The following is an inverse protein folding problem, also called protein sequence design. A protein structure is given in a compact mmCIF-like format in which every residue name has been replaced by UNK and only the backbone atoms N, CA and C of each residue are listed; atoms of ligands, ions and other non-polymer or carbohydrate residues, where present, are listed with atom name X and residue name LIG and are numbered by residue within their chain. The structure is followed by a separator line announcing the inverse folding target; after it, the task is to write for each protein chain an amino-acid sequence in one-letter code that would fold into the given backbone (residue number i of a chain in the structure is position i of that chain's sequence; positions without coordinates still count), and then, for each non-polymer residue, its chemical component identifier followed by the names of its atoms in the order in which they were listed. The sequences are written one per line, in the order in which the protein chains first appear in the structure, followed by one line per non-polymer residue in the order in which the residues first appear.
data_IF_656953324028
#
_entry.id   IF_656953324028
#
_cell.length_a   1.000
_cell.length_b   1.000
_cell.length_c   1.000
_cell.angle_alpha   90.00
_cell.angle_beta   90.00
_cell.angle_gamma   90.00
#
_symmetry.space_group_name_H-M   'P 1'
#
loop_
_entity.id
_entity.type
_entity.pdbx_description
1 polymer ?
#
# COMPACT_ATOMS: atom_id res chain seq x y z
N UNK A 1 -38.47 -31.35 6.23
CA UNK A 1 -37.58 -30.89 7.04
C UNK A 1 -36.67 -29.73 5.63
N UNK A 2 -36.32 -28.36 5.11
CA UNK A 2 -35.50 -28.16 4.06
C UNK A 2 -34.68 -27.39 5.09
N UNK A 3 -33.27 -27.99 4.68
CA UNK A 3 -32.06 -27.26 4.94
C UNK A 3 -32.46 -25.62 4.63
N UNK A 4 -32.41 -24.99 5.42
CA UNK A 4 -31.35 -23.96 5.37
C UNK A 4 -30.06 -23.26 5.80
N UNK A 5 -29.50 -23.11 4.39
CA UNK A 5 -28.07 -22.32 3.91
C UNK A 5 -27.82 -21.16 4.47
N UNK A 6 -27.31 -20.95 5.59
CA UNK A 6 -26.92 -19.46 6.12
C UNK A 6 -25.88 -19.12 5.70
N UNK A 7 -25.23 -17.48 4.98
CA UNK A 7 -24.63 -16.91 4.75
C UNK A 7 -23.68 -16.73 3.70
N UNK A 8 -24.31 -16.16 2.47
CA UNK A 8 -23.60 -15.15 1.33
C UNK A 8 -23.38 -14.05 2.14
N UNK A 9 -21.82 -13.93 2.55
CA UNK A 9 -21.10 -12.36 2.75
C UNK A 9 -21.69 -11.60 2.13
N UNK A 10 -22.73 -10.94 2.26
CA UNK A 10 -23.23 -9.35 1.90
C UNK A 10 -21.98 -8.81 2.07
N UNK A 11 -21.58 -8.19 0.63
CA UNK A 11 -20.81 -7.33 0.37
C UNK A 11 -21.58 -5.92 0.64
N UNK A 12 -20.95 -4.81 2.03
CA UNK A 12 -21.19 -3.99 2.59
C UNK A 12 -20.55 -3.02 1.19
N UNK A 13 -21.73 -3.21 -0.01
CA UNK A 13 -21.31 -1.90 -0.77
C UNK A 13 -21.98 -0.75 0.03
N UNK A 14 -21.06 0.54 0.13
CA UNK A 14 -21.49 1.87 0.31
C UNK A 14 -22.50 1.96 -0.15
N UNK A 15 -23.79 2.41 0.66
CA UNK A 15 -24.83 3.18 -0.08
C UNK A 15 -24.50 3.94 -1.10
N UNK A 16 -25.17 4.15 -1.99
CA UNK A 16 -24.95 5.13 -2.97
C UNK A 16 -25.02 6.94 -2.48
N UNK A 17 -25.60 7.42 -1.46
CA UNK A 17 -25.68 8.53 -0.88
C UNK A 17 -24.70 8.60 0.06
N UNK A 18 -23.67 7.48 0.50
CA UNK A 18 -22.43 7.77 1.38
C UNK A 18 -21.84 8.66 0.25
N UNK A 19 -21.41 8.63 -0.97
CA UNK A 19 -20.26 9.71 -1.30
C UNK A 19 -20.76 10.85 -1.63
N UNK A 20 -22.17 11.05 -1.65
CA UNK A 20 -22.97 12.46 -1.60
C UNK A 20 -22.77 12.87 -0.43
N UNK A 21 -23.04 12.16 0.36
CA UNK A 21 -22.71 12.72 1.52
C UNK A 21 -21.18 13.10 2.24
N UNK A 22 -20.41 12.48 1.59
CA UNK A 22 -18.45 12.62 1.76
C UNK A 22 -18.58 14.13 1.50
N UNK A 23 -18.99 13.99 0.15
CA UNK A 23 -18.43 15.65 -0.71
C UNK A 23 -19.35 16.51 0.07
N UNK A 24 -20.38 16.69 0.02
CA UNK A 24 -20.91 17.32 1.17
C UNK A 24 -20.70 18.16 1.89
N UNK A 25 -20.65 16.92 3.44
CA UNK A 25 -19.69 17.58 4.46
C UNK A 25 -18.17 18.05 4.21
N UNK A 26 -17.58 17.70 3.50
CA UNK A 26 -16.12 18.34 2.87
C UNK A 26 -15.70 19.80 2.94
N UNK A 27 -16.91 19.80 1.50
CA UNK A 27 -17.33 20.93 0.99
C UNK A 27 -17.92 22.17 2.47
N UNK A 28 -18.85 21.74 3.19
CA UNK A 28 -19.21 22.42 4.26
C UNK A 28 -17.86 22.21 5.28
N UNK A 29 -16.89 21.98 5.01
CA UNK A 29 -15.67 22.31 5.68
C UNK A 29 -16.03 20.97 7.19
N UNK A 30 -16.67 20.24 7.45
CA UNK A 30 -16.96 19.33 8.45
C UNK A 30 -15.78 17.89 8.28
N UNK A 31 -14.67 18.15 8.06
CA UNK A 31 -13.63 17.06 8.00
C UNK A 31 -14.09 15.58 9.12
N UNK A 32 -13.92 15.81 9.85
CA UNK A 32 -14.09 14.65 10.84
C UNK A 32 -15.38 13.62 10.46
N UNK A 33 -16.48 14.63 10.11
CA UNK A 33 -17.63 13.78 9.86
C UNK A 33 -17.85 13.16 8.10
N UNK A 34 -16.89 14.20 7.27
CA UNK A 34 -16.90 13.21 6.02
C UNK A 34 -15.55 12.11 6.32
N UNK A 35 -14.42 11.94 6.98
CA UNK A 35 -13.65 11.32 6.90
C UNK A 35 -14.63 9.85 7.93
N UNK A 36 -15.72 9.96 9.02
CA UNK A 36 -15.92 9.24 9.21
C UNK A 36 -17.03 8.35 8.43
N UNK A 37 -17.21 9.21 7.61
CA UNK A 37 -18.10 7.73 6.33
C UNK A 37 -17.18 7.04 5.67
N UNK A 38 -15.51 7.63 5.42
CA UNK A 38 -14.26 7.19 4.17
C UNK A 38 -14.38 5.70 5.58
N UNK A 39 -14.13 5.76 7.02
CA UNK A 39 -13.49 5.22 7.81
C UNK A 39 -14.73 3.67 8.29
N UNK A 40 -15.78 3.90 7.49
CA UNK A 40 -16.78 2.75 7.66
C UNK A 40 -16.61 1.72 6.72
N UNK A 41 -15.25 2.46 5.65
CA UNK A 41 -15.14 1.23 4.38
C UNK A 41 -14.60 0.05 5.08
N UNK A 42 -15.16 -0.92 4.66
CA UNK A 42 -14.28 -2.49 4.94
C UNK A 42 -12.87 -2.71 4.51
N UNK A 43 -12.73 -1.68 3.78
CA UNK A 43 -11.22 -1.71 3.56
C UNK A 43 -10.54 -0.01 3.75
N UNK A 44 -9.09 -0.42 3.56
CA UNK A 44 -8.30 0.94 3.86
C UNK A 44 -7.75 1.46 2.63
N UNK A 45 -8.42 1.63 1.63
CA UNK A 45 -7.88 2.16 -0.01
C UNK A 45 -7.45 3.66 -0.02
N UNK A 46 -8.50 4.31 1.06
CA UNK A 46 -8.51 5.92 1.01
C UNK A 46 -7.34 6.03 2.09
N UNK A 47 -7.14 5.55 2.90
CA UNK A 47 -5.65 5.86 4.04
C UNK A 47 -4.63 5.11 3.02
N UNK A 48 -4.85 4.64 2.25
CA UNK A 48 -3.57 4.43 1.55
C UNK A 48 -2.97 4.97 0.20
N UNK A 49 -4.13 5.54 -0.42
CA UNK A 49 -3.83 6.77 -1.04
C UNK A 49 -2.96 7.99 -0.46
N UNK A 50 -4.03 8.56 0.66
CA UNK A 50 -3.08 9.58 1.46
C UNK A 50 -1.68 9.28 2.00
N UNK A 51 -1.59 8.34 2.55
CA UNK A 51 -0.24 8.09 2.90
C UNK A 51 0.97 8.02 1.57
N UNK A 52 0.52 7.33 0.67
CA UNK A 52 0.60 8.02 -0.87
C UNK A 52 1.29 9.07 -0.75
N UNK A 53 0.10 9.64 -1.00
CA UNK A 53 0.68 11.21 -1.13
C UNK A 53 2.17 11.77 -0.50
N UNK A 54 2.01 11.12 0.77
CA UNK A 54 2.89 11.70 2.25
C UNK A 54 3.93 11.72 1.51
N UNK A 55 3.81 10.09 1.40
CA UNK A 55 5.53 9.47 1.09
C UNK A 55 6.08 9.87 -0.42
N UNK A 56 5.13 10.27 -1.30
CA UNK A 56 5.77 10.30 -2.64
C UNK A 56 6.24 12.20 -2.44
N UNK A 57 5.90 12.53 -1.74
CA UNK A 57 5.89 14.12 -1.67
C UNK A 57 7.11 13.93 -0.77
N UNK A 58 7.68 13.50 0.33
CA UNK A 58 8.71 13.59 1.16
C UNK A 58 9.85 12.92 0.08
N UNK A 59 9.19 11.72 -0.30
CA UNK A 59 10.61 11.07 -1.69
C UNK A 59 11.29 12.36 -2.30
N UNK A 60 10.14 13.13 -2.89
CA UNK A 60 10.27 14.28 -3.83
C UNK A 60 10.80 15.18 -3.21
N UNK A 61 10.74 15.97 -2.01
CA UNK A 61 11.35 16.78 -1.33
C UNK A 61 13.12 15.97 -0.86
N UNK A 62 13.31 14.86 -0.16
CA UNK A 62 14.18 14.28 0.03
C UNK A 62 15.59 14.33 -1.85
N UNK A 63 14.62 13.88 -3.04
CA UNK A 63 15.40 13.68 -4.43
C UNK A 63 16.30 15.24 -4.69
N UNK A 64 14.98 15.93 -4.28
CA UNK A 64 15.10 17.82 -4.36
C UNK A 64 16.54 18.14 -3.83
N UNK A 65 16.64 18.07 -2.30
CA UNK A 65 17.67 18.47 -1.77
C UNK A 65 18.92 18.00 -2.09
N UNK A 66 18.99 16.54 -2.27
CA UNK A 66 19.91 15.80 -2.76
C UNK A 66 20.69 16.81 -4.27
N UNK A 67 19.46 16.89 -4.94
CA UNK A 67 20.22 17.77 -6.67
C UNK A 67 20.74 19.05 -6.07
N UNK A 68 19.76 19.98 -5.63
CA UNK A 68 19.93 21.03 -4.97
C UNK A 68 21.30 20.95 -4.10
N UNK A 69 21.82 20.14 -2.68
CA UNK A 69 23.09 20.04 -2.73
C UNK A 69 24.25 19.57 -3.34
N UNK A 70 23.95 19.13 -4.40
CA UNK A 70 25.03 19.17 -5.48
C UNK A 70 25.23 20.17 -6.64
N UNK A 71 25.44 21.06 -5.92
CA UNK A 71 25.33 22.87 -6.10
C UNK A 71 26.23 23.33 -7.28
N UNK A 72 26.43 22.19 -8.32
CA UNK A 72 27.62 22.49 -9.54
C UNK A 72 27.39 21.82 -10.67
N UNK A 73 26.33 20.71 -10.42
CA UNK A 73 26.02 20.08 -11.54
C UNK A 73 24.66 20.29 -11.97
N UNK A 74 24.42 20.51 -13.47
CA UNK A 74 22.64 20.40 -14.52
C UNK A 74 22.44 18.60 -14.23
N UNK A 75 21.42 18.56 -14.18
CA UNK A 75 20.72 16.91 -14.00
C UNK A 75 21.07 16.85 -15.50
N UNK A 76 21.65 14.96 -15.43
CA UNK A 76 21.44 14.56 -16.63
C UNK A 76 19.74 14.41 -16.81
N UNK A 77 19.78 14.35 -18.19
CA UNK A 77 18.43 13.61 -18.84
C UNK A 77 17.83 13.16 -17.95
N UNK A 78 17.82 11.65 -17.62
CA UNK A 78 17.64 10.22 -17.03
C UNK A 78 17.10 11.41 -15.59
N UNK A 79 17.88 11.76 -14.44
CA UNK A 79 17.91 12.48 -13.50
C UNK A 79 16.39 13.50 -13.14
N UNK A 80 16.15 14.25 -14.78
CA UNK A 80 15.55 15.74 -14.67
C UNK A 80 13.79 14.48 -15.38
N UNK A 81 14.16 13.34 -16.14
CA UNK A 81 12.51 12.64 -15.78
C UNK A 81 12.65 12.17 -14.50
N UNK A 82 13.05 11.75 -13.91
CA UNK A 82 13.26 11.09 -12.60
C UNK A 82 12.27 12.37 -11.50
N UNK A 83 12.90 13.45 -11.70
CA UNK A 83 12.70 14.61 -10.81
C UNK A 83 11.31 15.10 -11.11
N UNK A 84 10.48 15.17 -12.64
CA UNK A 84 9.31 14.97 -13.35
C UNK A 84 7.94 14.04 -12.84
N UNK A 85 9.02 13.02 -13.05
CA UNK A 85 8.12 11.57 -12.44
C UNK A 85 7.46 11.86 -10.93
N UNK A 86 8.56 12.00 -10.18
CA UNK A 86 8.52 11.81 -8.66
C UNK A 86 7.55 13.19 -8.38
N UNK A 87 7.78 14.59 -9.23
CA UNK A 87 7.00 15.54 -9.15
C UNK A 87 5.54 15.52 -9.10
N UNK A 88 5.03 14.57 -10.30
CA UNK A 88 3.83 14.45 -10.51
C UNK A 88 3.09 13.42 -10.17
N UNK A 89 3.87 12.31 -9.54
CA UNK A 89 2.96 11.04 -9.21
C UNK A 89 2.57 11.12 -8.10
N UNK A 90 2.55 12.54 -6.98
CA UNK A 90 1.42 12.31 -5.87
C UNK A 90 -0.08 12.69 -6.47
N UNK A 91 -0.21 13.62 -7.68
CA UNK A 91 -1.45 13.84 -8.15
C UNK A 91 -2.29 12.37 -9.17
N UNK A 92 -1.15 11.61 -9.26
CA UNK A 92 -1.89 10.03 -9.27
C UNK A 92 -2.45 9.48 -8.41
N UNK A 93 -1.30 9.74 -7.26
CA UNK A 93 -2.15 9.28 -6.10
C UNK A 93 -3.38 9.68 -5.45
N UNK A 94 -3.59 11.07 -5.95
CA UNK A 94 -4.89 11.95 -5.57
C UNK A 94 -6.24 11.88 -6.45
N UNK A 95 -5.62 11.52 -8.04
CA UNK A 95 -7.20 10.94 -8.69
C UNK A 95 -6.88 9.51 -8.19
N UNK A 96 -6.20 8.76 -8.26
CA UNK A 96 -6.68 7.33 -7.23
C UNK A 96 -7.52 7.53 -5.74
N UNK A 97 -7.09 8.15 -4.96
CA UNK A 97 -7.96 8.87 -3.68
C UNK A 97 -9.62 9.73 -4.35
N UNK A 98 -9.46 10.05 -5.45
CA UNK A 98 -10.85 10.41 -6.03
C UNK A 98 -11.59 9.58 -6.63
N UNK A 99 -10.80 8.59 -7.62
CA UNK A 99 -11.57 7.42 -8.11
C UNK A 99 -11.92 6.20 -6.82
N UNK A 100 -11.35 6.43 -5.73
CA UNK A 100 -12.38 5.55 -4.17
C UNK A 100 -12.97 6.51 -3.95
N UNK A 101 -13.42 7.88 -4.09
CA UNK A 101 -14.73 8.31 -3.60
C UNK A 101 -15.92 8.65 -4.25
N UNK A 102 -15.41 7.81 -5.89
CA UNK A 102 -16.54 8.02 -6.89
C UNK A 102 -16.84 6.65 -6.73
N UNK A 103 -16.33 5.63 -6.92
CA UNK A 103 -16.27 4.14 -6.83
C UNK A 103 -15.84 3.53 -5.81
N UNK A 104 -16.36 3.46 -4.18
CA UNK A 104 -16.00 3.18 -3.05
C UNK A 104 -15.85 1.25 -3.07
N UNK A 105 -16.63 0.69 -4.13
CA UNK A 105 -16.66 -1.01 -4.00
C UNK A 105 -15.19 -1.26 -3.88
N UNK A 106 -14.76 -2.17 -3.26
CA UNK A 106 -13.47 -3.04 -3.44
C UNK A 106 -12.91 -3.19 -4.10
N UNK A 107 -11.65 -2.64 -4.83
CA UNK A 107 -11.10 -2.89 -6.21
C UNK A 107 -9.56 -3.58 -6.37
N UNK A 108 -9.46 -5.06 -7.09
CA UNK A 108 -8.00 -5.13 -6.96
C UNK A 108 -7.02 -4.66 -8.26
N UNK A 109 -8.10 -4.52 -8.96
CA UNK A 109 -7.35 -3.42 -10.11
C UNK A 109 -6.91 -2.11 -9.45
N UNK A 110 -7.46 -1.27 -8.91
CA UNK A 110 -6.99 0.09 -7.79
C UNK A 110 -5.59 -0.32 -7.37
N UNK A 111 -5.74 -1.84 -6.35
CA UNK A 111 -4.67 -1.77 -5.11
C UNK A 111 -3.40 -2.47 -6.21
N UNK A 112 -3.59 -3.07 -6.93
CA UNK A 112 -2.40 -3.50 -8.09
C UNK A 112 -1.99 -2.15 -8.98
N UNK A 113 -2.32 -1.56 -9.13
CA UNK A 113 -1.89 -0.19 -9.73
C UNK A 113 -1.23 0.35 -8.95
N UNK A 114 -2.13 0.94 -8.05
CA UNK A 114 -0.81 1.40 -6.83
C UNK A 114 0.37 1.24 -6.66
N UNK A 115 0.17 -0.38 -6.00
CA UNK A 115 1.20 -1.49 -5.83
C UNK A 115 2.39 -1.07 -6.59
N UNK A 116 2.15 -1.08 -8.25
CA UNK A 116 2.85 -0.95 -9.16
C UNK A 116 3.46 -0.10 -9.43
N UNK A 117 2.63 1.44 -9.29
CA UNK A 117 3.57 2.94 -9.38
C UNK A 117 4.23 2.48 -8.09
N UNK A 118 3.62 2.60 -7.20
CA UNK A 118 4.76 2.98 -5.98
C UNK A 118 6.03 1.85 -5.58
N UNK A 119 6.51 0.52 -6.50
CA UNK A 119 7.67 -0.26 -6.08
C UNK A 119 8.03 0.29 -7.71
N UNK A 120 7.44 0.22 -8.78
CA UNK A 120 8.26 0.90 -10.03
C UNK A 120 8.75 2.64 -9.73
N UNK A 121 8.28 2.90 -9.32
CA UNK A 121 8.86 4.50 -8.52
C UNK A 121 9.76 4.40 -8.00
N UNK A 122 10.04 3.48 -7.15
CA UNK A 122 10.99 3.57 -5.73
C UNK A 122 12.40 2.87 -6.92
N UNK A 123 12.01 2.42 -7.36
CA UNK A 123 12.78 0.79 -8.26
C UNK A 123 13.95 2.07 -9.45
N UNK A 124 12.84 2.89 -10.29
CA UNK A 124 13.33 3.89 -11.22
C UNK A 124 13.98 4.45 -9.99
N UNK A 125 13.69 5.26 -8.61
CA UNK A 125 14.67 6.13 -8.38
C UNK A 125 16.14 5.34 -7.86
N UNK A 126 15.91 4.16 -7.59
CA UNK A 126 17.42 3.48 -7.54
C UNK A 126 17.57 3.36 -8.54
N UNK A 127 17.55 3.02 -10.05
CA UNK A 127 18.26 2.93 -10.96
C UNK A 127 18.91 4.05 -11.53
N UNK A 128 18.49 4.89 -11.12
CA UNK A 128 18.58 6.68 -11.48
C UNK A 128 20.08 7.08 -10.65
N UNK A 129 19.75 7.47 -9.38
CA UNK A 129 20.51 8.08 -8.06
C UNK A 129 21.68 7.21 -7.25
N UNK A 130 21.84 5.91 -8.38
CA UNK A 130 22.70 5.45 -6.48
C UNK A 130 22.46 5.20 -5.77
N UNK A 131 23.41 5.42 -4.90
CA UNK A 131 23.52 5.30 -3.78
C UNK A 131 22.37 6.34 -2.47
N UNK A 132 22.50 7.89 -3.56
CA UNK A 132 21.26 8.13 -3.02
C UNK A 132 19.78 7.82 -3.24
N UNK A 133 19.54 6.56 -3.84
CA UNK A 133 18.56 5.24 -3.79
C UNK A 133 18.12 4.79 -2.94
N UNK A 134 19.31 4.71 -1.94
CA UNK A 134 19.34 3.51 -0.99
C UNK A 134 18.10 3.32 -0.02
N UNK A 135 17.89 4.74 0.49
CA UNK A 135 16.22 4.98 1.26
C UNK A 135 14.95 4.16 0.88
N UNK A 136 15.05 4.49 -0.28
CA UNK A 136 14.01 4.40 -1.60
C UNK A 136 13.75 2.63 -1.54
N UNK A 137 14.53 2.12 -1.19
CA UNK A 137 14.66 -0.03 -0.76
C UNK A 137 13.71 0.24 0.51
N UNK A 138 13.85 1.30 1.15
CA UNK A 138 13.44 0.66 2.80
C UNK A 138 11.60 0.65 2.29
N UNK A 139 11.54 2.18 1.13
CA UNK A 139 9.77 2.30 0.96
C UNK A 139 9.11 1.12 0.10
N UNK A 140 9.97 0.44 -0.45
CA UNK A 140 9.54 -0.31 -1.39
C UNK A 140 9.24 -1.86 -0.20
N UNK A 141 10.21 -2.09 0.92
CA UNK A 141 9.87 -3.09 1.72
C UNK A 141 8.75 -2.54 2.75
N UNK A 142 8.64 -1.32 3.19
CA UNK A 142 7.17 -0.62 3.80
C UNK A 142 5.85 -0.92 2.57
N UNK A 143 6.06 -0.55 1.01
CA UNK A 143 4.78 -0.49 0.44
C UNK A 143 4.62 -2.42 0.63
N UNK A 144 5.48 -3.32 0.19
CA UNK A 144 5.56 -4.59 0.38
C UNK A 144 4.77 -5.00 1.81
N UNK A 145 4.99 -4.79 3.05
CA UNK A 145 4.65 -5.11 4.22
C UNK A 145 3.34 -4.24 4.17
N UNK A 146 2.93 -3.31 3.93
CA UNK A 146 1.87 -2.23 4.25
C UNK A 146 0.95 -3.29 3.23
N UNK A 147 0.47 -3.71 2.15
CA UNK A 147 0.04 -4.54 1.47
C UNK A 147 -0.32 -5.60 1.96
N UNK A 148 0.89 -6.53 2.12
CA UNK A 148 0.27 -7.66 3.09
C UNK A 148 -0.47 -7.35 4.47
N UNK A 149 -0.30 -6.80 5.59
CA UNK A 149 -1.10 -6.05 6.44
C UNK A 149 -2.25 -5.43 6.16
N UNK A 150 -2.69 -4.65 5.14
CA UNK A 150 -3.67 -4.06 5.03
C UNK A 150 -4.92 -5.21 4.17
N UNK A 151 -4.02 -6.00 3.04
CA UNK A 151 -5.04 -6.32 2.24
C UNK A 151 -5.14 -8.21 2.02
N UNK A 152 -4.00 -8.53 3.07
CA UNK A 152 -3.37 -9.85 3.11
C UNK A 152 -2.27 -10.25 2.53
N UNK A 153 -2.01 -11.95 2.70
CA UNK A 153 -0.93 -12.41 1.62
C UNK A 153 -0.87 -12.50 0.50
N UNK A 154 -2.15 -12.17 -0.29
CA UNK A 154 -2.03 -12.20 -1.41
C UNK A 154 -1.64 -10.79 -2.40
N UNK A 155 -1.44 -9.95 -1.63
CA UNK A 155 -1.29 -8.71 -1.82
C UNK A 155 0.23 -8.57 -1.56
N UNK A 156 0.21 -9.14 -0.52
CA UNK A 156 1.85 -9.30 0.23
C UNK A 156 2.95 -10.09 -0.70
N UNK A 157 2.49 -11.06 -1.70
CA UNK A 157 3.15 -11.91 -2.95
C UNK A 157 2.77 -11.13 -4.25
N UNK A 158 2.01 -10.49 -4.09
CA UNK A 158 2.12 -9.35 -5.64
C UNK A 158 2.87 -8.22 -5.43
N UNK A 159 2.94 -7.70 -4.38
CA UNK A 159 4.08 -6.87 -4.23
C UNK A 159 5.32 -7.21 -3.82
N UNK A 160 6.10 -8.42 -3.87
CA UNK A 160 6.66 -8.82 -3.36
C UNK A 160 7.52 -9.09 -4.63
N UNK A 161 6.49 -9.91 -5.63
CA UNK A 161 7.04 -10.33 -6.91
C UNK A 161 7.63 -8.64 -8.00
N UNK A 162 6.02 -7.79 -7.84
CA UNK A 162 6.65 -6.99 -8.67
C UNK A 162 8.05 -5.92 -7.48
N UNK A 163 7.86 -6.07 -6.86
CA UNK A 163 9.30 -5.02 -5.69
C UNK A 163 10.50 -5.73 -6.39
N UNK A 164 10.72 -7.42 -6.43
CA UNK A 164 11.65 -7.75 -6.69
C UNK A 164 11.97 -7.84 -7.98
N UNK A 165 11.09 -7.90 -8.91
CA UNK A 165 11.66 -7.67 -10.26
C UNK A 165 11.77 -6.52 -10.97
N UNK A 166 11.45 -5.23 -10.21
CA UNK A 166 11.40 -3.82 -10.35
C UNK A 166 12.53 -3.37 -9.94
N UNK A 167 13.09 -3.48 -8.45
CA UNK A 167 14.42 -3.86 -7.93
C UNK A 167 15.65 -4.41 -8.73
N UNK A 168 15.43 -5.60 -9.28
CA UNK A 168 16.16 -6.57 -9.60
C UNK A 168 16.44 -5.76 -11.17
N UNK A 169 15.46 -5.47 -12.35
CA UNK A 169 16.00 -4.14 -13.18
C UNK A 169 16.62 -3.03 -12.39
N UNK A 170 16.07 -2.63 -11.61
CA UNK A 170 16.98 -1.11 -11.37
C UNK A 170 18.31 -1.32 -11.10
N UNK A 171 18.96 -2.44 -10.33
CA UNK A 171 20.43 -2.68 -9.93
C UNK A 171 20.90 -3.03 -10.96
N UNK A 172 20.93 -3.25 -12.08
CA UNK A 172 21.67 -3.14 -13.44
C UNK A 172 21.51 -2.35 -13.97
N UNK A 173 20.81 -1.38 -13.71
CA UNK A 173 20.84 -0.31 -15.33
C UNK A 173 22.35 0.96 -14.57
N UNK A 174 22.23 1.15 -13.36
CA UNK A 174 23.17 2.14 -12.62
C UNK A 174 24.62 1.52 -12.40
N UNK A 175 25.91 2.04 -12.47
CA UNK A 175 26.63 1.99 -12.00
C UNK A 175 27.14 1.48 -10.71
N UNK A 176 26.72 2.70 -9.79
CA UNK A 176 26.98 2.45 -8.21
C UNK A 176 26.61 1.01 -7.73
N UNK A 177 25.47 0.13 -8.45
CA UNK A 177 24.66 -0.95 -8.18
C UNK A 177 25.21 -2.25 -9.03
N UNK A 178 25.98 -2.15 -9.93
CA UNK A 178 26.78 -3.06 -10.54
C UNK A 178 28.29 -3.14 -9.91
N UNK A 179 28.70 -1.84 -9.46
CA UNK A 179 30.28 -1.76 -8.90
C UNK A 179 29.95 -2.48 -7.29
N UNK A 180 28.56 -2.47 -6.60
CA UNK A 180 28.21 -3.16 -5.02
C UNK A 180 26.93 -3.93 -5.72
N UNK A 181 27.53 -5.13 -6.57
CA UNK A 181 26.29 -6.15 -7.02
C UNK A 181 26.19 -7.06 -5.63
N UNK A 182 27.13 -7.46 -5.43
CA UNK A 182 27.08 -8.54 -3.92
C UNK A 182 26.09 -7.41 -2.92
N UNK A 183 26.22 -6.67 -2.50
CA UNK A 183 25.34 -5.93 -1.59
C UNK A 183 23.59 -5.49 -2.66
N UNK A 184 23.40 -5.38 -3.76
CA UNK A 184 21.93 -5.81 -4.62
C UNK A 184 21.88 -6.63 -4.75
N UNK A 185 22.28 -8.01 -4.73
CA UNK A 185 22.01 -9.30 -4.57
C UNK A 185 21.71 -9.57 -2.89
N UNK A 186 22.66 -9.54 -2.26
CA UNK A 186 21.80 -9.33 -0.92
C UNK A 186 20.22 -8.76 -0.80
N UNK A 187 20.52 -7.71 -0.83
CA UNK A 187 19.27 -6.78 -0.75
C UNK A 187 17.51 -7.68 -1.38
N UNK A 188 17.99 -8.24 -3.04
CA UNK A 188 17.36 -8.70 -4.06
C UNK A 188 16.89 -9.94 -2.88
N UNK A 189 17.62 -10.81 -2.31
CA UNK A 189 17.14 -11.78 -1.44
C UNK A 189 16.52 -11.50 -0.07
N UNK A 190 16.61 -10.40 0.10
CA UNK A 190 15.99 -10.12 0.91
C UNK A 190 14.22 -9.28 0.61
N UNK A 191 14.48 -8.84 -0.50
CA UNK A 191 12.63 -8.97 -1.05
C UNK A 191 12.05 -9.97 -1.46
N UNK A 192 12.74 -11.19 -1.44
CA UNK A 192 12.35 -12.64 -1.54
C UNK A 192 11.70 -13.21 -0.08
N UNK A 193 13.22 -13.69 0.77
CA UNK A 193 12.71 -13.98 1.83
C UNK A 193 11.81 -13.11 2.95
N UNK A 194 11.73 -11.83 3.37
CA UNK A 194 11.34 -11.21 4.17
C UNK A 194 9.74 -11.34 3.66
N UNK A 195 9.27 -11.00 2.93
CA UNK A 195 7.75 -11.21 2.43
C UNK A 195 7.23 -12.72 2.65
N UNK A 196 8.48 -13.53 2.50
CA UNK A 196 7.56 -14.84 2.75
C UNK A 196 7.82 -15.64 4.43
N UNK A 197 8.74 -14.78 5.44
CA UNK A 197 8.75 -14.84 6.49
C UNK A 197 7.32 -14.28 6.90
N UNK A 198 6.82 -12.95 6.59
CA UNK A 198 6.11 -12.32 6.94
C UNK A 198 4.71 -12.67 6.33
N UNK A 199 4.49 -13.72 5.42
CA UNK A 199 3.48 -14.24 5.13
C UNK A 199 2.98 -15.46 5.66
N UNK A 200 4.43 -16.29 6.32
CA UNK A 200 4.16 -17.02 7.78
C UNK A 200 3.45 -16.90 8.75
N UNK A 201 3.99 -15.32 9.57
CA UNK A 201 3.34 -14.65 10.68
C UNK A 201 1.90 -13.93 10.02
N UNK A 202 1.79 -13.75 9.07
CA UNK A 202 0.25 -13.08 8.90
C UNK A 202 -0.72 -14.65 8.77
N UNK A 203 -0.66 -15.79 7.98
CA UNK A 203 -0.62 -16.90 8.62
C UNK A 203 -1.39 -17.26 9.69
N UNK A 204 -0.29 -17.15 10.88
CA UNK A 204 -0.15 -17.33 11.92
C UNK A 204 -1.19 -16.87 12.68
N UNK A 205 -0.95 -15.20 12.45
CA UNK A 205 -1.85 -14.22 13.33
C UNK A 205 -3.34 -14.01 12.70
N UNK A 206 -4.30 -14.58 11.40
CA UNK A 206 -5.12 -14.96 11.22
C UNK A 206 -5.87 -16.42 11.32
N UNK A 207 -4.96 -17.39 11.45
CA UNK A 207 -5.53 -18.50 12.45
C UNK A 207 -5.72 -18.16 14.05
N UNK A 208 -4.96 -17.63 14.60
CA UNK A 208 -4.87 -17.23 16.01
C UNK A 208 -6.45 -16.16 15.94
N UNK A 209 -6.21 -15.16 15.22
CA UNK A 209 -7.76 -14.54 15.53
C UNK A 209 -8.83 -15.39 15.25
N UNK A 210 -9.01 -16.10 14.55
CA UNK A 210 -10.27 -16.90 14.25
C UNK A 210 -10.39 -17.78 15.21
N UNK A 211 -9.44 -18.44 16.01
CA UNK A 211 -9.59 -19.15 17.23
C UNK A 211 -10.22 -18.39 17.98
N UNK A 212 -9.86 -17.07 18.59
CA UNK A 212 -9.89 -16.02 19.58
C UNK A 212 -11.83 -16.21 18.86
N UNK A 213 -11.92 -15.69 17.66
CA UNK A 213 -13.29 -15.38 17.31
C UNK A 213 -14.47 -16.49 17.63
N UNK A 214 -13.88 -17.52 17.41
CA UNK A 214 -14.62 -18.87 17.90
C UNK A 214 -15.03 -19.01 19.05
N UNK A 215 -13.84 -18.69 20.19
CA UNK A 215 -14.15 -19.25 21.65
C UNK A 215 -14.83 -17.41 22.05
N UNK A 216 -14.94 -16.74 21.61
CA UNK A 216 -15.58 -15.63 22.19
C UNK A 216 -17.00 -16.05 21.45
N UNK A 217 -17.30 -16.33 20.36
CA UNK A 217 -18.56 -16.78 20.33
C UNK A 217 -19.12 -17.81 20.59
N UNK A 218 -18.72 -18.91 21.25
CA UNK A 218 -18.83 -19.81 21.94
C UNK A 218 -19.63 -19.23 23.55
N UNK A 219 -18.30 -18.67 24.53
CA UNK A 219 -18.70 -18.23 25.78
C UNK A 219 -19.88 -17.10 25.31
N UNK A 220 -19.95 -16.01 24.35
CA UNK A 220 -21.24 -15.48 24.22
C UNK A 220 -22.45 -16.13 24.05
N UNK A 221 -22.93 -17.38 23.21
CA UNK A 221 -23.59 -17.86 23.44
C UNK A 221 -24.20 -19.04 24.47
N UNK A 222 -22.80 -19.54 25.37
CA UNK A 222 -23.29 -20.22 26.63
C UNK A 222 -23.91 -18.85 27.25
N UNK A 223 -23.42 -18.01 27.44
CA UNK A 223 -24.06 -16.49 28.86
C UNK A 223 -25.62 -16.24 28.47
N UNK A 224 -25.80 -16.21 26.71
CA UNK A 224 -27.67 -15.77 26.04
C UNK A 224 -27.90 -16.88 26.56
N UNK A 225 -27.75 -18.40 26.66
CA UNK A 225 -28.84 -19.43 26.88
C UNK A 225 -28.94 -19.57 28.49
N UNK A 226 -28.09 -18.99 29.20
CA UNK A 226 -27.93 -19.89 30.57
C UNK A 226 -28.63 -18.36 31.45
N UNK A 227 -28.91 -16.84 30.24
CA UNK A 227 -29.60 -15.76 30.82
C UNK A 227 -31.45 -16.20 30.62
N UNK A 228 -31.47 -17.00 29.68
CA UNK A 228 -32.65 -17.61 29.59
C UNK A 228 -33.55 -18.56 30.86
N UNK A 229 -32.65 -19.49 30.82
CA UNK A 229 -33.16 -20.04 32.22
C UNK A 229 -33.42 -19.90 33.94
#
# INVERSE_FOLDING_TARGET
MPKRIPGGKKQVACAPGGIVKFWRLLVQGRFRQAWEVLSRRPDSEHEQALIRVVLTTVTFVYLRTYWIGSLGRHLTPEESHLFWTSAIYPFFSLALFFLITVSPGVSAFRRVLGIAGDLCLAAYGISIVGAAGAPLYVIMLWVIFGNGFRYGRKYLFVSAVIGTVSFGVGIFENFYWRDKIALGIGLQIGLVMLPLYISALLKKLTIAGKRAEEANRAKNRFLANMSHE
#
